data_IF_500509985980
#
_entry.id   IF_500509985980
#
_cell.length_a   1.000
_cell.length_b   1.000
_cell.length_c   1.000
_cell.angle_alpha   90.00
_cell.angle_beta   90.00
_cell.angle_gamma   90.00
#
_symmetry.space_group_name_H-M   'P 1'
#
loop_
_entity.id
_entity.type
_entity.pdbx_description
1 polymer ?
#
# COMPACT_ATOMS: atom_id res chain seq x y z
N UNK A 1 -18.10 22.59 5.55
CA UNK A 1 -17.72 23.41 3.89
C UNK A 1 -16.13 23.61 4.81
N UNK A 2 -15.31 23.11 4.58
CA UNK A 2 -13.31 22.91 5.07
C UNK A 2 -12.83 22.04 4.80
N UNK A 3 -12.08 21.57 3.16
CA UNK A 3 -11.44 22.50 3.22
C UNK A 3 -10.18 22.20 3.60
N UNK A 4 -9.45 21.84 2.32
CA UNK A 4 -7.88 21.60 2.72
C UNK A 4 -7.71 20.13 3.35
N UNK A 5 -7.24 19.34 2.56
CA UNK A 5 -5.78 18.03 2.41
C UNK A 5 -4.99 18.73 3.20
N UNK A 6 -4.26 18.79 4.22
CA UNK A 6 -3.18 19.36 4.71
C UNK A 6 -2.36 18.18 4.05
N UNK A 7 -1.33 18.15 3.37
CA UNK A 7 -0.05 17.86 3.13
C UNK A 7 0.86 17.44 4.01
N UNK A 8 0.48 18.04 5.35
CA UNK A 8 1.72 18.11 6.28
C UNK A 8 1.63 17.10 7.48
N UNK A 9 0.51 16.48 7.25
CA UNK A 9 0.67 15.41 8.44
C UNK A 9 1.43 13.81 7.96
N UNK A 10 3.03 13.66 8.63
CA UNK A 10 3.45 12.93 7.97
C UNK A 10 3.07 10.81 8.10
N UNK A 11 2.62 10.54 6.95
CA UNK A 11 2.04 9.11 6.87
C UNK A 11 2.80 8.43 7.44
N UNK A 12 2.52 7.42 8.55
CA UNK A 12 2.90 6.38 9.31
C UNK A 12 2.81 4.95 8.36
N UNK A 13 2.51 4.96 7.31
CA UNK A 13 3.09 4.40 6.49
C UNK A 13 2.94 4.48 5.01
N UNK A 14 4.24 4.71 4.11
CA UNK A 14 4.04 4.49 2.78
C UNK A 14 4.25 3.29 1.91
N UNK A 15 3.76 3.13 0.86
CA UNK A 15 3.64 2.20 0.22
C UNK A 15 4.03 2.85 -0.88
N UNK A 16 5.14 1.44 -1.84
CA UNK A 16 5.33 2.07 -3.80
C UNK A 16 4.66 1.58 -4.07
N UNK A 17 3.77 1.90 -4.98
CA UNK A 17 2.37 1.37 -5.83
C UNK A 17 2.13 1.42 -7.45
N UNK A 18 2.47 0.15 -7.74
CA UNK A 18 2.40 0.26 -9.68
C UNK A 18 1.11 0.39 -9.87
N UNK A 19 0.04 0.33 -9.10
CA UNK A 19 -1.46 0.65 -9.77
C UNK A 19 -2.35 1.43 -9.12
N UNK A 20 -1.74 2.71 -9.01
CA UNK A 20 -2.07 4.27 -9.26
C UNK A 20 -1.71 4.91 -9.91
N UNK A 21 -2.32 5.98 -9.70
CA UNK A 21 -1.84 6.89 -11.28
C UNK A 21 -0.16 7.49 -11.09
N UNK A 22 0.46 7.08 -12.14
CA UNK A 22 1.35 7.35 -12.48
C UNK A 22 2.37 5.95 -12.12
N UNK A 23 2.08 5.04 -11.60
CA UNK A 23 2.64 3.70 -11.68
C UNK A 23 2.70 2.88 -12.43
N UNK A 24 3.67 2.49 -13.10
CA UNK A 24 3.66 1.05 -13.75
C UNK A 24 4.30 0.12 -13.42
N UNK A 25 4.73 -0.88 -14.96
CA UNK A 25 4.82 -1.94 -14.97
C UNK A 25 6.10 -2.05 -15.95
N UNK A 26 6.99 -2.25 -16.68
CA UNK A 26 7.40 -2.11 -17.75
C UNK A 26 8.51 -3.61 -18.08
N UNK A 27 8.18 -3.96 -19.32
CA UNK A 27 8.71 -5.02 -19.56
C UNK A 27 8.17 -6.84 -18.86
N UNK A 28 7.17 -6.48 -18.62
CA UNK A 28 6.28 -7.49 -18.18
C UNK A 28 5.03 -8.23 -18.82
N UNK A 29 5.20 -9.32 -19.44
CA UNK A 29 3.98 -10.44 -19.81
C UNK A 29 2.89 -9.96 -19.51
N UNK A 30 1.77 -9.82 -19.96
CA UNK A 30 0.32 -9.68 -19.76
C UNK A 30 -0.19 -10.25 -19.23
N UNK A 31 0.34 -11.86 -18.69
CA UNK A 31 0.07 -12.92 -17.88
C UNK A 31 0.26 -12.42 -16.34
N UNK A 32 1.80 -12.04 -16.20
CA UNK A 32 2.50 -11.80 -15.05
C UNK A 32 1.33 -10.42 -14.58
N UNK A 33 0.97 -9.55 -15.09
CA UNK A 33 0.31 -8.16 -14.94
C UNK A 33 -1.10 -8.73 -14.37
N UNK A 34 -1.94 -9.32 -15.24
CA UNK A 34 -3.39 -9.89 -14.86
C UNK A 34 -3.06 -11.00 -13.57
N UNK A 35 -2.22 -11.50 -13.04
CA UNK A 35 -1.81 -12.60 -12.12
C UNK A 35 -1.89 -11.50 -10.77
N UNK A 36 -1.03 -10.16 -11.31
CA UNK A 36 -0.47 -9.40 -9.65
C UNK A 36 -1.42 -8.43 -9.74
N UNK A 37 -2.51 -8.08 -10.19
CA UNK A 37 -3.68 -7.19 -10.43
C UNK A 37 -4.92 -7.78 -9.90
N UNK A 38 -4.78 -9.39 -9.94
CA UNK A 38 -5.56 -10.82 -9.37
C UNK A 38 -5.50 -10.99 -7.86
N UNK A 39 -4.29 -11.03 -7.34
CA UNK A 39 -4.01 -11.20 -6.34
C UNK A 39 -3.65 -9.82 -5.61
N UNK A 40 -3.79 -8.91 -5.93
CA UNK A 40 -3.96 -7.49 -5.36
C UNK A 40 -5.34 -7.36 -4.87
N UNK A 41 -6.11 -7.34 -6.03
CA UNK A 41 -8.20 -7.56 -6.20
C UNK A 41 -8.13 -8.61 -4.49
N UNK A 42 -8.17 -9.37 -4.44
CA UNK A 42 -8.11 -10.52 -3.96
C UNK A 42 -7.78 -10.34 -2.62
N UNK A 43 -6.95 -9.71 -2.56
CA UNK A 43 -6.05 -9.04 -0.79
C UNK A 43 -6.83 -8.11 -0.48
N UNK A 44 -7.62 -7.51 -1.15
CA UNK A 44 -8.37 -6.28 -0.85
C UNK A 44 -9.75 -6.50 -0.49
N UNK A 45 -10.44 -7.21 -1.05
CA UNK A 45 -11.77 -7.92 -0.88
C UNK A 45 -11.50 -9.22 0.27
N UNK A 46 -10.50 -9.81 0.31
CA UNK A 46 -10.60 -10.56 1.66
C UNK A 46 -10.32 -9.96 3.17
N UNK A 47 -9.43 -8.80 2.69
CA UNK A 47 -8.62 -8.63 3.99
C UNK A 47 -9.26 -7.09 4.19
N UNK A 48 -10.45 -6.91 3.19
CA UNK A 48 -11.18 -5.32 3.36
C UNK A 48 -10.32 -4.11 3.46
N UNK A 49 -9.01 -4.34 3.09
CA UNK A 49 -7.88 -3.15 3.31
C UNK A 49 -7.87 -1.89 2.21
N UNK A 50 -8.15 -0.89 1.77
CA UNK A 50 -7.98 -0.34 0.91
C UNK A 50 -7.20 0.39 0.32
N UNK A 51 -6.47 -0.98 -0.54
CA UNK A 51 -4.85 -0.78 -0.77
C UNK A 51 -5.00 -1.40 -2.19
N UNK A 52 -4.22 -0.50 -3.16
CA UNK A 52 -4.40 -1.06 -4.52
C UNK A 52 -3.15 -1.82 -4.80
N UNK A 53 -2.06 -1.92 -3.73
CA UNK A 53 -0.86 -2.94 -4.23
C UNK A 53 -0.43 -3.74 -2.46
N UNK A 54 -1.01 -3.83 -2.47
CA UNK A 54 -1.41 -5.24 -0.68
C UNK A 54 0.20 -6.22 -1.52
N UNK A 55 0.32 -6.68 -2.40
CA UNK A 55 1.58 -7.57 -2.80
C UNK A 55 3.16 -6.35 -3.00
N UNK A 56 2.97 -5.31 -2.84
CA UNK A 56 4.43 -4.32 -3.20
C UNK A 56 5.40 -5.05 -2.00
N UNK A 57 6.56 -4.69 -2.83
CA UNK A 57 7.44 -5.07 -1.61
C UNK A 57 8.11 -3.79 -1.03
N UNK A 58 8.05 -2.44 -1.55
CA UNK A 58 8.48 -1.52 -0.84
C UNK A 58 7.84 -1.01 0.04
N UNK A 59 7.85 -0.64 1.38
CA UNK A 59 7.25 0.39 2.14
C UNK A 59 8.32 0.71 3.34
N UNK A 60 7.73 1.53 3.55
CA UNK A 60 8.57 2.93 4.16
C UNK A 60 7.47 3.80 5.65
N UNK A 61 7.76 2.66 6.68
CA UNK A 61 7.23 3.26 8.14
C UNK A 61 7.91 4.41 8.66
N UNK A 62 6.79 5.55 9.03
CA UNK A 62 7.80 7.06 9.48
C UNK A 62 8.37 6.46 10.62
N UNK A 63 7.26 5.72 11.67
CA UNK A 63 8.01 5.27 12.83
C UNK A 63 7.05 3.91 13.02
N UNK A 64 7.48 2.88 13.47
CA UNK A 64 7.03 1.38 13.64
C UNK A 64 5.94 1.69 15.34
N UNK A 65 4.56 1.79 15.11
CA UNK A 65 3.32 1.45 16.12
C UNK A 65 4.10 0.65 17.43
N UNK A 66 4.19 1.25 18.47
CA UNK A 66 4.90 0.15 19.46
C UNK A 66 3.96 -0.69 19.62
N UNK A 67 4.76 -2.48 19.37
CA UNK A 67 3.84 -3.40 19.74
C UNK A 67 3.63 -3.94 18.10
N UNK A 68 4.00 -3.15 16.90
CA UNK A 68 4.26 -3.86 15.36
C UNK A 68 5.21 -4.59 15.22
N UNK A 69 5.08 -6.12 14.97
CA UNK A 69 6.23 -6.81 14.50
C UNK A 69 6.52 -6.84 13.27
N UNK A 70 7.47 -6.09 12.70
CA UNK A 70 7.90 -5.55 11.34
C UNK A 70 7.97 -7.05 10.66
N UNK A 71 8.75 -7.74 10.98
CA UNK A 71 8.40 -9.07 10.20
C UNK A 71 7.52 -10.27 10.88
N UNK A 72 6.15 -9.67 11.05
CA UNK A 72 4.90 -10.22 10.75
C UNK A 72 4.67 -9.99 9.07
N UNK A 73 4.18 -10.87 8.50
CA UNK A 73 3.52 -10.76 7.26
C UNK A 73 2.18 -10.19 6.87
N UNK A 74 1.91 -9.96 8.09
CA UNK A 74 0.59 -9.24 8.58
C UNK A 74 0.38 -7.95 8.63
N UNK A 75 1.44 -7.35 9.03
CA UNK A 75 1.83 -6.12 9.32
C UNK A 75 1.19 -4.54 8.71
N UNK A 76 0.98 -4.99 7.61
CA UNK A 76 -0.10 -3.75 6.80
C UNK A 76 -1.31 -3.99 7.20
N UNK A 77 -2.02 -5.13 7.38
CA UNK A 77 -3.31 -5.28 8.33
C UNK A 77 -3.16 -4.60 9.56
N UNK A 78 -2.20 -4.95 9.95
CA UNK A 78 -2.65 -4.74 11.78
C UNK A 78 -2.46 -3.07 11.76
N UNK A 79 -1.56 -2.06 10.52
CA UNK A 79 -0.98 -0.89 10.56
C UNK A 79 -2.73 -0.07 10.26
N UNK A 80 -3.62 -0.96 9.58
CA UNK A 80 -4.59 -0.59 8.64
C UNK A 80 -5.55 -0.40 9.90
N UNK A 81 -5.42 -1.53 10.73
CA UNK A 81 -6.55 -1.05 11.96
C UNK A 81 -6.02 -0.42 13.38
N UNK A 82 -4.50 -0.34 13.23
CA UNK A 82 -3.97 1.46 14.22
C UNK A 82 -4.28 2.69 14.13
N UNK A 83 -5.38 2.76 12.95
CA UNK A 83 -5.43 4.15 12.33
C UNK A 83 -4.49 4.98 12.21
N UNK A 84 -3.48 4.28 11.53
CA UNK A 84 -2.15 5.23 10.85
C UNK A 84 -2.99 5.73 9.54
N UNK A 85 -2.08 6.99 9.15
CA UNK A 85 -2.62 7.35 7.55
C UNK A 85 -1.45 6.71 6.74
N UNK A 86 -1.78 5.15 5.83
CA UNK A 86 -1.28 5.22 4.68
C UNK A 86 -1.39 5.61 3.35
N UNK A 87 -0.43 5.74 2.41
CA UNK A 87 -0.33 6.53 1.41
C UNK A 87 0.26 5.73 0.58
N UNK A 88 -0.32 5.91 -0.76
CA UNK A 88 0.57 4.88 -2.04
C UNK A 88 0.78 5.90 -2.83
N UNK A 89 2.43 6.14 -3.26
CA UNK A 89 2.82 6.50 -3.93
C UNK A 89 3.80 5.91 -5.00
N UNK A 90 2.93 6.55 -6.65
CA UNK A 90 3.33 5.65 -7.57
C UNK A 90 5.06 5.23 -7.92
N UNK A 91 5.35 3.99 -8.28
CA UNK A 91 6.43 3.75 -8.83
C UNK A 91 6.64 3.05 -10.25
N UNK A 92 7.34 3.26 -11.02
CA UNK A 92 7.59 2.46 -11.83
C UNK A 92 8.34 1.10 -11.60
N UNK A 93 8.28 -0.30 -12.30
CA UNK A 93 8.49 -1.50 -11.81
C UNK A 93 8.84 -2.22 -13.06
#
# INVERSE_FOLDING_TARGET
MRGAFDIVARPGLVIGCRWVQGGSVVDWPMRRELLSRGANLHARVMLQVPLHDATAGCRVFSAAPPGLDLDAIDSTVRVHDGWVRIVEVPIEF
#
